data_IF_430851271544
#
_entry.id   IF_430851271544
#
_cell.length_a   1.000
_cell.length_b   1.000
_cell.length_c   1.000
_cell.angle_alpha   90.00
_cell.angle_beta   90.00
_cell.angle_gamma   90.00
#
_symmetry.space_group_name_H-M   'P 1'
#
loop_
_entity.id
_entity.type
_entity.pdbx_description
1 polymer ?
#
# COMPACT_ATOMS: atom_id res chain seq x y z
N UNK A 1 -75.22 -7.40 4.92
CA UNK A 1 -75.00 -6.10 4.22
C UNK A 1 -73.15 -6.72 3.90
N UNK A 2 -73.14 -6.97 3.05
CA UNK A 2 -71.45 -7.47 2.90
C UNK A 2 -70.83 -6.45 2.29
N UNK A 3 -69.22 -5.90 2.81
CA UNK A 3 -69.24 -5.20 1.79
C UNK A 3 -67.66 -5.52 1.74
N UNK A 4 -67.16 -5.48 0.55
CA UNK A 4 -66.59 -6.23 -0.81
C UNK A 4 -65.75 -4.57 -0.58
N UNK A 5 -64.57 -4.92 0.38
CA UNK A 5 -63.27 -4.42 0.42
C UNK A 5 -62.43 -5.11 -0.85
N UNK A 6 -62.48 -4.99 -1.41
CA UNK A 6 -61.43 -4.84 -2.99
C UNK A 6 -60.04 -4.29 -2.65
N UNK A 7 -59.22 -4.94 -1.59
CA UNK A 7 -57.61 -4.20 -1.63
C UNK A 7 -56.96 -4.58 -3.05
N UNK A 8 -57.22 -3.36 -4.27
CA UNK A 8 -56.39 -2.91 -5.45
C UNK A 8 -54.30 -3.42 -4.93
N UNK A 9 -54.10 -4.55 -5.09
CA UNK A 9 -53.10 -4.56 -5.34
C UNK A 9 -52.74 -4.10 -6.21
N UNK A 10 -52.26 -2.78 -5.81
CA UNK A 10 -51.23 -2.11 -7.16
C UNK A 10 -49.59 -2.80 -7.80
N UNK A 11 -50.20 -3.83 -8.32
CA UNK A 11 -49.34 -4.42 -9.62
C UNK A 11 -48.06 -3.52 -9.63
N UNK A 12 -46.79 -3.08 -9.35
CA UNK A 12 -45.77 -2.23 -10.13
C UNK A 12 -45.44 -3.30 -10.75
N UNK A 13 -45.56 -3.98 -11.79
CA UNK A 13 -45.36 -4.29 -13.15
C UNK A 13 -44.69 -3.30 -13.23
N UNK A 14 -43.02 -3.24 -13.47
CA UNK A 14 -42.53 -1.99 -14.08
C UNK A 14 -41.74 -2.37 -15.69
N UNK A 15 -43.16 -2.05 -16.38
CA UNK A 15 -42.82 -2.51 -17.80
C UNK A 15 -41.54 -1.59 -18.21
N UNK A 16 -40.72 -2.85 -18.36
CA UNK A 16 -39.03 -2.50 -18.90
C UNK A 16 -39.42 -2.09 -20.33
N UNK A 17 -40.41 -1.89 -21.18
CA UNK A 17 -40.35 -1.33 -22.44
C UNK A 17 -40.85 0.20 -22.23
N UNK A 18 -41.62 0.03 -21.46
CA UNK A 18 -41.73 1.76 -20.95
C UNK A 18 -40.32 2.74 -20.19
N UNK A 19 -39.80 1.81 -19.57
CA UNK A 19 -38.68 2.36 -19.30
C UNK A 19 -37.93 2.57 -20.47
N UNK A 20 -37.51 1.76 -21.30
CA UNK A 20 -36.74 1.75 -22.15
C UNK A 20 -37.31 2.90 -23.25
N UNK A 21 -38.48 3.36 -23.52
CA UNK A 21 -39.04 4.13 -24.33
C UNK A 21 -38.73 5.69 -23.31
N UNK A 22 -38.88 5.47 -22.15
CA UNK A 22 -38.55 6.84 -21.37
C UNK A 22 -36.83 7.08 -21.55
N UNK A 23 -36.33 6.42 -21.57
CA UNK A 23 -34.59 6.25 -21.63
C UNK A 23 -34.18 6.90 -22.88
N UNK A 24 -34.84 6.61 -23.99
CA UNK A 24 -34.87 6.72 -25.14
C UNK A 24 -35.65 8.10 -26.06
N UNK A 25 -36.22 8.73 -25.07
CA UNK A 25 -36.68 10.04 -25.01
C UNK A 25 -36.10 10.60 -24.68
N UNK A 26 -35.20 10.62 -23.23
CA UNK A 26 -34.43 11.78 -22.84
C UNK A 26 -32.83 11.16 -23.18
N UNK A 27 -32.88 10.57 -23.90
CA UNK A 27 -31.24 10.07 -24.61
C UNK A 27 -30.05 11.14 -24.72
N UNK A 28 -30.45 12.44 -25.02
CA UNK A 28 -30.04 13.82 -24.56
C UNK A 28 -29.17 13.74 -23.36
N UNK A 29 -29.93 13.46 -22.51
CA UNK A 29 -29.62 14.11 -21.47
C UNK A 29 -28.87 12.63 -20.55
N UNK A 30 -29.02 11.59 -20.96
CA UNK A 30 -28.27 10.72 -20.76
C UNK A 30 -26.91 10.47 -21.27
N UNK A 31 -26.72 10.97 -22.57
CA UNK A 31 -25.49 11.49 -23.86
C UNK A 31 -25.03 12.53 -22.65
N UNK A 32 -25.46 13.39 -22.57
CA UNK A 32 -24.61 14.69 -21.79
C UNK A 32 -24.62 14.13 -20.29
N UNK A 33 -25.20 13.58 -19.28
CA UNK A 33 -24.54 13.60 -18.27
C UNK A 33 -23.20 12.49 -18.03
N UNK A 34 -23.51 11.54 -19.06
CA UNK A 34 -22.43 10.53 -19.34
C UNK A 34 -21.26 10.87 -19.95
N UNK A 35 -21.44 12.14 -20.60
CA UNK A 35 -20.04 12.54 -21.28
C UNK A 35 -19.52 13.61 -20.04
N UNK A 36 -20.24 14.50 -19.12
CA UNK A 36 -19.78 15.08 -17.93
C UNK A 36 -19.24 14.24 -17.15
N UNK A 37 -19.80 13.03 -17.06
CA UNK A 37 -19.36 12.05 -15.90
C UNK A 37 -17.66 11.93 -16.53
N UNK A 38 -17.71 11.58 -17.76
CA UNK A 38 -16.34 11.35 -18.45
C UNK A 38 -15.44 12.28 -17.72
N UNK A 39 -16.09 13.63 -18.58
CA UNK A 39 -14.75 14.80 -18.32
C UNK A 39 -14.56 15.03 -17.31
N UNK A 40 -15.11 14.79 -16.02
CA UNK A 40 -14.83 15.15 -14.84
C UNK A 40 -13.63 14.00 -14.46
N UNK A 41 -14.33 12.61 -14.68
CA UNK A 41 -12.93 11.29 -14.36
C UNK A 41 -12.07 11.34 -15.06
N UNK A 42 -11.63 12.55 -16.25
CA UNK A 42 -10.62 12.30 -17.23
C UNK A 42 -9.84 13.74 -16.46
N UNK A 43 -10.44 14.43 -15.87
CA UNK A 43 -10.06 15.63 -15.60
C UNK A 43 -9.30 15.05 -13.77
N UNK A 44 -9.83 14.73 -13.67
CA UNK A 44 -9.65 13.67 -12.18
C UNK A 44 -8.15 12.88 -12.16
N UNK A 45 -8.50 11.87 -12.96
CA UNK A 45 -7.24 11.16 -13.62
C UNK A 45 -6.05 12.37 -14.25
N UNK A 46 -6.30 12.93 -15.04
CA UNK A 46 -4.99 13.95 -15.32
C UNK A 46 -4.49 15.04 -13.91
N UNK A 47 -5.12 15.13 -13.11
CA UNK A 47 -4.87 15.73 -11.94
C UNK A 47 -3.98 14.96 -10.64
N UNK A 48 -4.56 13.48 -10.69
CA UNK A 48 -4.09 12.33 -10.03
C UNK A 48 -2.56 12.39 -10.27
N UNK A 49 -1.94 12.77 -9.11
CA UNK A 49 -0.25 12.32 -9.19
C UNK A 49 0.16 11.01 -8.85
N UNK A 50 1.22 10.61 -9.86
CA UNK A 50 1.33 9.29 -10.36
C UNK A 50 2.07 8.88 -8.82
N UNK A 51 1.82 7.45 -8.26
CA UNK A 51 2.43 6.93 -6.83
C UNK A 51 3.16 5.99 -7.74
N UNK A 52 4.25 6.06 -7.34
CA UNK A 52 5.58 5.61 -7.32
C UNK A 52 6.01 3.93 -6.41
N UNK A 53 6.03 2.92 -7.07
CA UNK A 53 6.31 1.74 -5.48
C UNK A 53 7.30 1.09 -6.29
N UNK A 54 8.13 1.03 -4.96
CA UNK A 54 9.58 0.53 -5.17
C UNK A 54 9.49 -1.00 -4.29
N UNK A 55 9.85 -2.75 -4.34
CA UNK A 55 9.46 -3.38 -4.11
C UNK A 55 11.37 -3.97 -3.98
N UNK A 56 11.45 -3.94 -2.70
CA UNK A 56 13.07 -5.31 -2.47
C UNK A 56 12.42 -6.13 -1.62
N UNK A 57 13.08 -7.37 -2.24
CA UNK A 57 13.37 -8.80 -1.72
C UNK A 57 14.51 -8.87 -1.02
N UNK A 58 14.50 -8.88 0.60
CA UNK A 58 15.87 -9.39 1.39
C UNK A 58 15.48 -10.78 1.36
N UNK A 59 16.56 -11.71 0.94
CA UNK A 59 17.15 -13.28 1.21
C UNK A 59 17.83 -12.95 2.61
N UNK A 60 17.82 -14.19 2.91
CA UNK A 60 18.78 -14.80 3.61
C UNK A 60 20.37 -14.82 3.23
N UNK A 61 21.58 -14.73 3.87
CA UNK A 61 22.92 -14.49 3.77
C UNK A 61 23.05 -15.99 3.41
N UNK A 62 24.25 -16.19 2.50
CA UNK A 62 24.47 -17.54 2.17
C UNK A 62 25.78 -18.33 3.76
N UNK A 63 25.55 -19.50 3.90
CA UNK A 63 26.44 -20.10 4.74
C UNK A 63 27.99 -19.58 4.22
N UNK A 64 28.44 -19.55 2.90
CA UNK A 64 29.90 -18.26 2.55
C UNK A 64 30.09 -17.24 3.24
N UNK A 65 28.77 -16.21 3.32
CA UNK A 65 28.70 -14.86 4.09
C UNK A 65 29.10 -15.27 5.52
N UNK A 66 28.28 -16.03 6.15
CA UNK A 66 28.47 -16.25 7.54
C UNK A 66 29.78 -16.87 7.96
N UNK A 67 30.44 -17.49 7.12
CA UNK A 67 31.63 -18.15 7.69
C UNK A 67 33.02 -17.13 8.10
N UNK A 68 32.88 -16.15 7.34
CA UNK A 68 33.75 -14.95 7.96
C UNK A 68 33.67 -14.36 8.92
N UNK A 69 32.38 -14.80 9.66
CA UNK A 69 31.77 -14.08 11.61
C UNK A 69 32.42 -15.57 12.27
N UNK A 70 32.72 -16.52 11.95
CA UNK A 70 32.74 -17.84 12.28
C UNK A 70 33.90 -17.99 12.31
N UNK A 71 35.24 -17.37 12.05
CA UNK A 71 36.74 -17.49 12.06
C UNK A 71 36.74 -17.31 13.53
N UNK A 72 37.77 -18.32 13.98
CA UNK A 72 38.42 -18.09 15.31
C UNK A 72 37.36 -18.54 16.48
N UNK A 73 35.94 -18.83 16.31
CA UNK A 73 34.79 -19.55 16.84
C UNK A 73 34.88 -20.82 16.85
N UNK A 74 35.40 -21.44 17.38
CA UNK A 74 35.43 -23.01 17.66
C UNK A 74 34.93 -23.93 18.84
N UNK A 75 34.59 -24.91 19.38
CA UNK A 75 34.37 -25.11 20.53
C UNK A 75 35.25 -25.22 21.56
N UNK A 76 36.70 -25.02 20.96
CA UNK A 76 37.50 -24.86 22.20
C UNK A 76 37.60 -23.61 22.64
N UNK A 77 36.85 -22.82 21.84
CA UNK A 77 37.11 -21.12 22.45
C UNK A 77 35.65 -20.94 23.15
N UNK A 78 35.33 -21.93 23.43
CA UNK A 78 33.82 -21.37 23.95
C UNK A 78 32.57 -20.67 23.16
N UNK A 79 33.02 -19.98 22.05
CA UNK A 79 32.20 -19.29 21.26
C UNK A 79 31.74 -20.06 20.37
N UNK A 80 30.26 -20.23 20.60
CA UNK A 80 29.03 -20.64 19.52
C UNK A 80 28.94 -20.30 18.03
N UNK A 81 29.45 -20.73 16.88
CA UNK A 81 29.75 -20.31 15.86
C UNK A 81 28.10 -19.53 15.29
N UNK A 82 27.97 -18.67 14.67
CA UNK A 82 27.01 -17.97 13.98
C UNK A 82 26.18 -18.71 12.83
N UNK A 83 24.52 -19.18 13.40
CA UNK A 83 24.16 -19.21 12.52
C UNK A 83 23.00 -18.68 11.37
N UNK A 84 23.27 -19.12 10.05
CA UNK A 84 22.79 -18.25 9.01
C UNK A 84 21.34 -17.62 9.55
N UNK A 85 20.36 -17.97 10.47
CA UNK A 85 19.26 -17.44 11.01
C UNK A 85 19.22 -16.74 11.86
N UNK A 86 20.17 -16.68 12.38
CA UNK A 86 20.66 -15.77 13.74
C UNK A 86 20.96 -14.66 13.11
N UNK A 87 21.71 -14.38 12.42
CA UNK A 87 22.29 -13.30 11.95
C UNK A 87 21.15 -12.26 11.21
N UNK A 88 20.63 -13.15 10.56
CA UNK A 88 19.30 -12.77 9.25
C UNK A 88 18.32 -12.36 10.38
N UNK A 89 18.05 -12.98 11.58
CA UNK A 89 17.10 -12.71 12.29
C UNK A 89 17.15 -11.33 13.16
N UNK A 90 18.36 -11.01 13.43
CA UNK A 90 19.13 -9.80 13.89
C UNK A 90 18.65 -8.91 12.91
N UNK A 91 19.41 -8.81 11.68
CA UNK A 91 19.45 -7.90 10.42
C UNK A 91 17.95 -6.95 10.50
N UNK A 92 17.18 -8.10 10.06
CA UNK A 92 15.59 -8.02 10.14
C UNK A 92 14.98 -6.98 11.28
N UNK A 93 15.78 -7.55 12.48
CA UNK A 93 14.75 -7.03 13.45
C UNK A 93 15.69 -5.39 13.12
N UNK A 94 16.67 -5.23 13.57
CA UNK A 94 17.30 -3.44 12.85
C UNK A 94 16.51 -3.26 11.84
N UNK A 95 15.77 -3.77 10.51
CA UNK A 95 15.79 -3.13 9.80
C UNK A 95 14.22 -2.43 10.56
N UNK A 96 13.90 -3.01 11.08
CA UNK A 96 12.24 -2.93 11.63
C UNK A 96 12.51 -1.84 13.10
N UNK A 97 13.48 -1.82 13.42
CA UNK A 97 13.73 -0.61 14.42
C UNK A 97 13.13 0.46 13.52
N UNK A 98 12.76 1.40 14.82
CA UNK A 98 12.23 2.68 14.85
C UNK A 98 13.44 3.67 14.37
N UNK A 99 14.37 3.60 14.59
CA UNK A 99 16.03 3.79 14.79
C UNK A 99 16.59 3.89 13.59
N UNK A 100 16.72 2.74 13.15
CA UNK A 100 17.18 2.99 11.13
C UNK A 100 16.28 3.28 10.65
N UNK A 101 14.80 3.51 10.81
CA UNK A 101 13.95 4.36 10.24
C UNK A 101 14.38 5.85 10.85
N UNK A 102 14.37 6.42 11.84
CA UNK A 102 14.99 7.79 11.83
C UNK A 102 16.06 7.93 11.40
N UNK A 103 17.07 7.24 11.69
CA UNK A 103 18.57 7.47 10.72
C UNK A 103 18.38 7.53 9.29
N UNK A 104 17.37 6.76 8.58
CA UNK A 104 17.27 6.38 7.77
C UNK A 104 16.69 8.30 6.97
N UNK A 105 16.00 8.34 7.52
CA UNK A 105 14.51 9.27 7.76
C UNK A 105 15.90 11.04 7.28
N UNK A 106 16.69 10.56 8.58
CA UNK A 106 17.79 11.95 8.77
C UNK A 106 18.65 12.14 7.89
N UNK A 107 19.20 11.25 7.46
CA UNK A 107 20.22 10.93 6.37
C UNK A 107 19.85 11.22 5.35
N UNK A 108 18.96 10.78 4.09
CA UNK A 108 18.51 10.32 3.21
C UNK A 108 17.17 10.95 2.55
N UNK A 109 16.43 11.68 3.96
CA UNK A 109 15.06 11.77 3.27
C UNK A 109 15.13 13.18 3.60
N UNK A 110 15.15 13.39 4.61
CA UNK A 110 15.13 14.75 5.44
C UNK A 110 16.13 15.44 3.98
N UNK A 111 17.18 15.22 3.95
CA UNK A 111 18.38 16.45 3.33
C UNK A 111 17.86 15.76 1.63
N UNK A 112 16.76 15.08 0.71
CA UNK A 112 15.94 15.17 -0.34
C UNK A 112 14.91 16.21 -0.64
N UNK A 113 14.63 16.37 0.65
CA UNK A 113 12.73 17.35 0.52
C UNK A 113 13.48 18.44 -0.08
N UNK A 114 12.81 19.16 -0.70
CA UNK A 114 12.83 20.76 -1.20
C UNK A 114 12.21 21.93 0.60
N UNK A 115 12.94 22.75 0.38
CA UNK A 115 13.23 23.71 1.20
C UNK A 115 11.12 24.42 1.79
N UNK A 116 10.77 23.66 0.84
CA UNK A 116 9.60 24.49 1.45
C UNK A 116 8.49 23.15 1.63
N UNK A 117 9.13 21.97 1.87
CA UNK A 117 8.25 20.74 2.62
C UNK A 117 9.13 20.72 3.78
N UNK A 118 10.48 20.45 3.81
CA UNK A 118 10.75 20.92 5.64
C UNK A 118 10.57 21.73 6.45
N UNK A 119 10.10 22.94 5.63
CA UNK A 119 8.95 24.00 6.78
C UNK A 119 8.14 23.55 7.40
N UNK A 120 7.48 22.02 7.10
CA UNK A 120 6.80 21.40 8.47
C UNK A 120 7.70 20.67 9.28
N UNK A 121 6.89 20.46 10.19
CA UNK A 121 6.90 19.93 11.52
C UNK A 121 8.00 18.60 11.12
N UNK A 122 8.96 18.49 12.27
CA UNK A 122 10.01 17.34 11.71
C UNK A 122 8.94 15.99 12.40
N UNK A 123 7.96 15.62 12.80
CA UNK A 123 7.44 14.95 13.41
C UNK A 123 6.46 14.53 12.79
N UNK A 124 5.85 15.31 11.85
CA UNK A 124 4.67 15.16 10.79
C UNK A 124 5.31 14.80 9.51
N UNK A 125 6.58 14.85 9.36
CA UNK A 125 7.21 14.87 8.47
C UNK A 125 7.76 13.14 8.63
N UNK A 126 8.05 12.48 10.23
CA UNK A 126 8.66 11.21 10.26
C UNK A 126 7.77 10.42 9.97
N UNK A 127 6.65 10.87 10.86
CA UNK A 127 5.01 10.18 10.74
C UNK A 127 4.37 10.24 8.96
N UNK A 128 4.92 11.22 8.35
CA UNK A 128 4.17 10.71 6.74
C UNK A 128 5.30 9.40 6.02
N UNK A 129 6.92 9.83 6.35
CA UNK A 129 7.87 8.90 5.99
C UNK A 129 7.33 7.07 6.38
N UNK A 130 7.55 7.19 7.35
CA UNK A 130 7.22 5.57 8.38
C UNK A 130 6.00 4.88 7.72
N UNK A 131 4.47 5.65 7.53
CA UNK A 131 3.78 4.93 5.84
C UNK A 131 3.88 4.68 5.04
N UNK A 132 4.79 5.18 4.33
CA UNK A 132 5.32 5.25 3.45
C UNK A 132 6.07 4.05 3.33
N UNK A 133 6.57 3.07 4.07
CA UNK A 133 7.60 2.42 3.87
C UNK A 133 6.70 1.13 5.01
N UNK A 134 6.83 -0.31 4.17
CA UNK A 134 6.42 -1.12 5.22
C UNK A 134 6.66 -2.54 4.63
N UNK A 135 7.70 -3.17 5.72
CA UNK A 135 8.35 -4.31 5.60
C UNK A 135 7.14 -5.57 5.84
N UNK A 136 6.69 -6.17 4.80
CA UNK A 136 5.68 -7.07 5.20
C UNK A 136 6.53 -8.43 5.20
N UNK A 137 5.71 -9.23 6.06
CA UNK A 137 6.00 -10.84 6.27
C UNK A 137 5.97 -11.75 5.21
N UNK A 138 6.92 -12.36 5.17
CA UNK A 138 7.08 -13.24 4.49
C UNK A 138 5.76 -14.20 4.34
N UNK A 139 5.35 -14.75 2.69
CA UNK A 139 4.02 -15.28 2.19
C UNK A 139 4.40 -16.64 2.89
N UNK A 140 3.77 -17.19 3.47
CA UNK A 140 3.03 -18.53 4.18
C UNK A 140 4.26 -19.69 3.16
N UNK A 141 3.82 -19.49 1.89
CA UNK A 141 5.05 -20.37 0.95
C UNK A 141 6.06 -20.38 0.69
N UNK A 142 6.92 -18.98 1.10
CA UNK A 142 8.16 -17.93 1.24
C UNK A 142 8.30 -17.86 2.68
N UNK A 143 8.66 -18.50 3.44
CA UNK A 143 8.83 -17.51 5.10
C UNK A 143 10.48 -17.37 5.31
N UNK A 144 11.57 -17.74 4.40
CA UNK A 144 12.44 -16.75 4.25
C UNK A 144 12.63 -15.50 3.92
N UNK A 145 11.66 -15.20 2.91
CA UNK A 145 11.65 -14.12 2.08
C UNK A 145 10.59 -12.57 2.38
N UNK A 146 11.46 -11.32 2.76
CA UNK A 146 11.00 -10.38 3.23
C UNK A 146 10.75 -9.20 2.10
N UNK A 147 9.74 -8.99 2.07
CA UNK A 147 9.19 -7.80 1.14
C UNK A 147 9.21 -6.44 1.83
N UNK A 148 10.06 -5.84 1.54
CA UNK A 148 10.35 -4.28 1.71
C UNK A 148 9.37 -3.28 0.33
N UNK A 149 8.57 -2.98 0.92
CA UNK A 149 7.30 -1.86 -0.01
C UNK A 149 8.13 -0.52 0.13
N UNK A 150 8.30 0.46 -0.66
CA UNK A 150 8.31 2.12 -0.47
C UNK A 150 7.56 2.54 -1.32
N UNK A 151 6.34 3.11 -1.11
CA UNK A 151 5.53 3.46 -1.71
C UNK A 151 5.70 5.62 -1.40
N UNK A 152 6.10 6.39 -2.41
CA UNK A 152 6.26 7.54 -2.80
C UNK A 152 4.73 8.21 -3.00
N UNK A 153 3.78 8.38 -2.09
CA UNK A 153 2.70 9.33 -2.34
C UNK A 153 3.84 10.59 -2.40
N UNK A 154 3.15 11.24 -2.93
CA UNK A 154 3.82 13.11 -3.10
C UNK A 154 2.52 13.79 -2.21
N UNK A 155 2.96 13.99 -0.91
CA UNK A 155 2.01 14.71 0.07
C UNK A 155 0.74 15.68 -0.86
#
# INVERSE_FOLDING_TARGET
MSDKQSSEAVNYEVDFMELIRELWKSRWLVVLSGFFLGLLAALYAYLSKPVYEARVIVLPPSLSSVAGFNQGRTSDSGLQPFKVQDVYSVFIRNLQSDESLRRFFENIYLPSLTDAERSESREKLFRSFSKQISISLPDRAQPDRYLIVARQGNP
#
